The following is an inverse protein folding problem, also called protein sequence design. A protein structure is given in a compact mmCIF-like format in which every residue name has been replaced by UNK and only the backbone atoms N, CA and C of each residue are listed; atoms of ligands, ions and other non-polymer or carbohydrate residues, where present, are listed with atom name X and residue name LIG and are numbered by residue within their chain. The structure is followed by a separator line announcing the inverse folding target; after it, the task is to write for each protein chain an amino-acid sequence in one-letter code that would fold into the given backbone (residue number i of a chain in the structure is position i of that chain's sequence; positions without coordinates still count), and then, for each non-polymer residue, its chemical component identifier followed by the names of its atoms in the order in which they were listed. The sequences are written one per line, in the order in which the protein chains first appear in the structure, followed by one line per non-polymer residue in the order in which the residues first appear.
data_IF_680303748257
#
_entry.id   IF_680303748257
#
_cell.length_a   1.000
_cell.length_b   1.000
_cell.length_c   1.000
_cell.angle_alpha   90.00
_cell.angle_beta   90.00
_cell.angle_gamma   90.00
#
_symmetry.space_group_name_H-M   'P 1'
#
loop_
_entity.id
_entity.type
_entity.pdbx_description
1 polymer ?
#
# COMPACT_ATOMS: atom_id res chain seq x y z
N UNK A 1 53.21 -12.65 -1.98
CA UNK A 1 52.19 -12.21 -3.28
C UNK A 1 50.79 -13.36 -2.36
N UNK A 2 50.88 -14.72 -2.06
CA UNK A 2 49.82 -15.54 -2.58
C UNK A 2 48.92 -15.18 -1.17
N UNK A 3 49.39 -15.19 0.44
CA UNK A 3 48.44 -14.40 1.30
C UNK A 3 47.78 -12.95 0.86
N UNK A 4 48.38 -12.33 -0.04
CA UNK A 4 47.58 -11.15 -0.18
C UNK A 4 46.48 -11.01 -1.25
N UNK A 5 46.29 -12.07 -1.85
CA UNK A 5 45.33 -12.58 -2.58
C UNK A 5 44.20 -13.37 -1.61
N UNK A 6 44.80 -14.15 -0.59
CA UNK A 6 43.87 -15.04 -0.08
C UNK A 6 42.78 -13.90 0.66
N UNK A 7 43.69 -13.00 1.48
CA UNK A 7 42.76 -11.40 2.11
C UNK A 7 42.31 -11.10 1.52
N UNK A 8 42.01 -10.63 0.22
CA UNK A 8 41.83 -9.85 -0.94
C UNK A 8 40.51 -10.86 -1.12
N UNK A 9 40.31 -11.68 -1.67
CA UNK A 9 39.50 -12.60 -2.03
C UNK A 9 38.56 -12.81 -0.64
N UNK A 10 38.93 -13.23 0.65
CA UNK A 10 37.93 -13.10 2.11
C UNK A 10 37.24 -11.91 2.40
N UNK A 11 37.95 -10.36 1.88
CA UNK A 11 37.16 -9.14 1.76
C UNK A 11 36.24 -9.10 0.87
N UNK A 12 36.61 -10.30 -0.72
CA UNK A 12 35.46 -9.34 -1.90
C UNK A 12 33.82 -10.77 -1.05
N UNK A 13 34.13 -11.53 -0.77
CA UNK A 13 33.14 -12.82 0.05
C UNK A 13 32.60 -11.75 0.84
N UNK A 14 32.77 -11.38 1.56
CA UNK A 14 32.31 -10.41 2.81
C UNK A 14 31.65 -9.40 2.57
N UNK A 15 32.18 -8.92 1.79
CA UNK A 15 31.24 -7.61 0.85
C UNK A 15 30.20 -7.95 -0.18
N UNK A 16 30.27 -8.58 -0.43
CA UNK A 16 29.71 -9.71 -1.62
C UNK A 16 28.34 -9.88 -0.39
N UNK A 17 28.26 -10.88 0.86
CA UNK A 17 27.27 -10.81 1.48
C UNK A 17 27.04 -10.22 2.32
N UNK A 18 27.54 -9.12 2.45
CA UNK A 18 26.83 -7.87 3.15
C UNK A 18 25.75 -7.26 2.52
N UNK A 19 26.13 -7.17 0.96
CA UNK A 19 25.74 -6.46 -0.36
C UNK A 19 24.13 -6.94 -0.34
N UNK A 20 24.33 -8.66 -0.43
CA UNK A 20 23.50 -9.42 -0.65
C UNK A 20 22.33 -9.40 0.30
N UNK A 21 22.66 -9.31 1.49
CA UNK A 21 22.11 -9.11 3.08
C UNK A 21 21.10 -8.03 2.81
N UNK A 22 21.88 -6.75 2.46
CA UNK A 22 21.25 -5.30 2.21
C UNK A 22 20.41 -5.40 1.08
N UNK A 23 20.15 -6.23 0.34
CA UNK A 23 19.43 -6.40 -0.65
C UNK A 23 17.87 -6.67 -0.37
N UNK A 24 18.67 -7.75 0.26
CA UNK A 24 17.39 -8.97 0.62
C UNK A 24 16.58 -7.87 1.75
N UNK A 25 16.98 -7.68 2.77
CA UNK A 25 16.29 -6.74 3.52
C UNK A 25 15.31 -5.66 2.97
N UNK A 26 16.29 -5.04 2.20
CA UNK A 26 15.29 -3.28 1.64
C UNK A 26 14.41 -4.36 0.72
N UNK A 27 14.18 -5.87 -0.20
CA UNK A 27 13.30 -6.44 -1.04
C UNK A 27 12.18 -6.47 0.16
N UNK A 28 12.29 -7.18 1.19
CA UNK A 28 11.39 -7.75 2.24
C UNK A 28 10.83 -6.54 2.44
N UNK A 29 11.50 -5.33 3.08
CA UNK A 29 10.72 -4.14 3.21
C UNK A 29 9.87 -3.17 2.66
N UNK A 30 10.26 -3.61 0.89
CA UNK A 30 9.59 -3.45 -0.11
C UNK A 30 8.31 -3.42 0.07
N UNK A 31 8.11 -5.42 0.33
CA UNK A 31 6.82 -6.26 -0.48
C UNK A 31 6.28 -6.25 1.09
N UNK A 32 6.51 -6.10 2.25
CA UNK A 32 6.16 -5.51 3.41
C UNK A 32 5.10 -4.36 3.29
N UNK A 33 5.93 -3.27 2.89
CA UNK A 33 5.13 -1.84 2.64
C UNK A 33 3.80 -1.97 1.26
N UNK A 34 4.33 -2.46 0.18
CA UNK A 34 3.67 -2.65 -0.67
C UNK A 34 1.96 -3.51 -0.28
N UNK A 35 1.93 -4.47 0.54
CA UNK A 35 1.39 -5.64 1.34
C UNK A 35 0.51 -4.56 2.23
N UNK A 36 0.65 -4.07 3.31
CA UNK A 36 0.25 -2.67 3.77
C UNK A 36 -0.86 -2.07 3.07
N UNK A 37 -0.05 -1.05 2.30
CA UNK A 37 -0.86 -0.70 0.91
C UNK A 37 -2.12 -1.16 0.68
N UNK A 38 -1.83 -2.59 0.00
CA UNK A 38 -3.55 -3.42 -0.94
C UNK A 38 -4.06 -3.55 -0.04
N UNK A 39 -3.40 -3.99 1.27
CA UNK A 39 -4.12 -4.16 2.32
C UNK A 39 -5.69 -3.19 2.72
N UNK A 40 -4.91 -2.73 3.28
CA UNK A 40 -5.59 -1.15 4.01
C UNK A 40 -6.83 -0.49 2.60
N UNK A 41 -5.90 -0.48 1.46
CA UNK A 41 -7.19 -0.46 0.76
C UNK A 41 -8.09 -1.19 0.49
N UNK A 42 -8.53 -2.59 0.54
CA UNK A 42 -9.51 -3.48 0.79
C UNK A 42 -9.76 -3.52 1.80
N UNK A 43 -9.40 -3.11 3.03
CA UNK A 43 -10.39 -3.01 4.34
C UNK A 43 -11.12 -1.61 4.35
N UNK A 44 -10.33 -0.59 3.87
CA UNK A 44 -11.32 0.75 3.43
C UNK A 44 -12.44 0.54 2.65
N UNK A 45 -11.97 -0.11 1.65
CA UNK A 45 -13.02 -0.27 0.63
C UNK A 45 -14.44 -1.08 0.87
N UNK A 46 -14.12 -2.36 1.89
CA UNK A 46 -14.82 -3.42 2.68
C UNK A 46 -15.82 -1.93 3.78
N UNK A 47 -15.07 -1.20 4.60
CA UNK A 47 -15.52 -0.57 5.11
C UNK A 47 -16.60 0.36 4.73
N UNK A 48 -16.12 0.98 3.55
CA UNK A 48 -16.63 2.06 2.67
C UNK A 48 -18.34 1.47 2.05
N UNK A 49 -17.86 0.40 2.15
CA UNK A 49 -19.33 -0.36 1.43
C UNK A 49 -20.48 -0.93 2.16
N UNK A 50 -19.42 -1.08 3.33
CA UNK A 50 -20.72 -1.35 4.37
C UNK A 50 -21.39 -0.15 4.88
N UNK A 51 -20.91 1.14 4.87
CA UNK A 51 -21.34 2.71 5.15
C UNK A 51 -22.26 2.71 4.13
N UNK A 52 -22.06 2.47 2.73
CA UNK A 52 -23.20 2.67 1.96
C UNK A 52 -24.48 1.93 1.96
N UNK A 53 -23.79 0.49 2.43
CA UNK A 53 -24.89 -0.51 2.28
C UNK A 53 -26.08 -0.15 3.23
N UNK A 54 -25.71 0.05 4.84
CA UNK A 54 -25.88 0.47 6.21
C UNK A 54 -27.19 2.13 5.50
N UNK A 55 -26.35 2.79 5.11
CA UNK A 55 -27.07 3.81 4.47
C UNK A 55 -28.40 4.07 3.58
N UNK A 56 -28.21 3.03 2.72
CA UNK A 56 -29.39 2.62 1.61
C UNK A 56 -30.03 1.83 2.30
N UNK A 57 -29.89 1.03 3.25
CA UNK A 57 -30.76 0.50 4.29
C UNK A 57 -31.49 1.01 4.84
N UNK A 58 -31.09 2.23 5.89
CA UNK A 58 -31.83 2.86 6.75
C UNK A 58 -33.03 4.12 5.47
N UNK A 59 -32.59 3.98 4.52
CA UNK A 59 -33.61 5.07 3.73
C UNK A 59 -34.80 3.96 3.02
N UNK A 60 -35.11 2.62 2.94
CA UNK A 60 -35.79 1.89 2.73
C UNK A 60 -36.60 1.42 3.50
N UNK A 61 -35.96 1.17 4.86
CA UNK A 61 -36.79 0.61 6.11
C UNK A 61 -37.13 1.29 6.66
N UNK A 62 -38.00 2.10 7.38
CA UNK A 62 -38.30 2.31 8.52
C UNK A 62 -37.65 1.54 10.28
N UNK A 63 -38.24 0.42 9.75
CA UNK A 63 -38.13 -0.52 11.09
C UNK A 63 -36.40 -0.52 11.63
N UNK A 64 -35.65 -1.10 10.52
CA UNK A 64 -34.13 -1.04 10.78
C UNK A 64 -33.33 0.31 10.52
N UNK A 65 -34.26 1.32 10.76
CA UNK A 65 -33.52 2.67 11.29
C UNK A 65 -32.30 2.88 12.38
N UNK A 66 -32.85 2.10 13.63
CA UNK A 66 -31.92 2.06 14.58
C UNK A 66 -30.70 1.15 14.59
N UNK A 67 -30.97 0.27 13.62
CA UNK A 67 -29.64 -0.57 13.53
C UNK A 67 -28.86 0.08 12.04
N UNK A 68 -29.58 0.01 11.20
CA UNK A 68 -28.84 1.56 10.64
C UNK A 68 -27.88 2.60 10.95
N UNK A 69 -28.78 2.86 11.86
CA UNK A 69 -28.08 4.17 12.88
C UNK A 69 -26.86 3.77 13.20
N UNK A 70 -27.24 2.98 14.36
CA UNK A 70 -25.72 2.61 14.98
C UNK A 70 -24.55 1.80 14.28
N UNK A 71 -25.30 0.64 13.13
CA UNK A 71 -24.17 0.31 12.06
C UNK A 71 -23.97 1.36 11.43
N UNK A 72 -24.28 2.47 11.20
CA UNK A 72 -23.56 3.59 9.83
C UNK A 72 -22.96 4.87 10.81
N UNK A 73 -22.91 4.75 12.29
CA UNK A 73 -21.72 5.86 13.06
C UNK A 73 -20.71 4.61 13.09
N UNK A 74 -20.69 2.98 13.84
CA UNK A 74 -19.22 2.56 13.62
C UNK A 74 -18.65 2.26 12.33
N UNK A 75 -19.61 2.27 11.04
CA UNK A 75 -19.24 2.21 9.89
C UNK A 75 -17.85 3.77 9.76
N UNK A 76 -18.61 4.94 9.63
CA UNK A 76 -18.12 6.00 9.69
C UNK A 76 -16.54 5.58 10.72
N UNK A 77 -16.92 5.34 11.63
CA UNK A 77 -15.31 5.31 12.75
C UNK A 77 -15.04 4.22 11.88
N UNK A 78 -14.69 3.03 11.70
CA UNK A 78 -14.14 1.98 11.08
C UNK A 78 -13.58 2.43 9.97
N UNK A 79 -14.31 3.33 8.34
CA UNK A 79 -14.18 3.38 7.47
C UNK A 79 -12.95 4.81 7.88
N UNK A 80 -13.28 5.89 8.08
CA UNK A 80 -11.96 7.09 8.80
C UNK A 80 -11.06 6.44 9.25
N UNK A 81 -10.58 5.50 10.25
CA UNK A 81 -9.71 4.89 10.56
C UNK A 81 -9.08 3.88 9.54
N UNK A 82 -10.05 3.02 8.93
CA UNK A 82 -8.80 2.81 7.39
C UNK A 82 -8.41 3.54 6.69
N UNK A 83 -9.00 4.82 6.15
CA UNK A 83 -8.30 5.90 5.65
C UNK A 83 -7.43 6.32 5.80
N UNK A 84 -7.53 6.59 7.60
CA UNK A 84 -5.75 7.03 7.92
C UNK A 84 -4.70 6.33 7.93
N UNK A 85 -5.19 4.59 8.01
CA UNK A 85 -4.38 3.75 8.30
C UNK A 85 -4.08 3.87 6.68
N UNK A 86 -4.65 3.64 5.41
CA UNK A 86 -4.23 4.11 4.37
C UNK A 86 -3.06 4.68 4.60
N UNK A 87 -3.27 6.06 4.28
CA UNK A 87 -2.67 7.18 4.27
C UNK A 87 -1.50 7.66 5.06
N UNK A 88 -1.34 6.86 5.96
CA UNK A 88 0.03 6.77 7.39
C UNK A 88 0.85 5.52 5.96
N UNK A 89 0.24 4.40 5.69
CA UNK A 89 1.03 3.51 4.81
C UNK A 89 1.51 3.67 3.71
N UNK A 90 0.73 4.83 2.72
CA UNK A 90 0.87 5.19 1.11
C UNK A 90 2.20 5.82 1.59
N UNK A 91 2.30 6.92 2.64
CA UNK A 91 3.62 7.67 2.98
C UNK A 91 4.25 7.29 3.41
N UNK A 92 4.66 6.45 4.02
CA UNK A 92 6.02 5.69 4.65
C UNK A 92 6.39 4.68 3.28
N UNK A 93 5.89 4.01 2.38
CA UNK A 93 5.96 3.52 0.99
C UNK A 93 6.63 4.36 0.26
N UNK A 94 5.98 5.57 0.16
CA UNK A 94 6.60 6.46 -0.63
C UNK A 94 7.99 7.09 -0.27
N UNK A 95 7.59 7.03 1.23
CA UNK A 95 9.41 7.46 1.94
C UNK A 95 9.89 6.54 1.26
N UNK A 96 10.03 5.46 1.31
CA UNK A 96 11.09 4.22 1.50
C UNK A 96 11.14 4.28 0.04
N UNK A 97 10.49 4.39 -1.30
CA UNK A 97 10.90 4.53 -2.49
C UNK A 97 11.24 5.25 -2.89
N UNK A 98 11.24 6.71 -2.50
CA UNK A 98 12.02 7.91 -2.42
C UNK A 98 13.67 7.77 -1.70
N UNK A 99 13.66 7.24 -0.87
CA UNK A 99 14.67 6.68 0.20
C UNK A 99 15.78 5.37 -0.44
N UNK A 100 15.34 4.65 -1.08
CA UNK A 100 15.64 4.09 -2.10
C UNK A 100 15.60 3.98 -3.48
N UNK A 101 15.96 5.17 -3.99
CA UNK A 101 15.51 5.38 -5.57
C UNK A 101 14.55 4.30 -6.25
N UNK A 102 13.68 3.85 -5.98
CA UNK A 102 12.80 3.23 -6.34
C UNK A 102 11.70 4.01 -7.49
N UNK A 103 11.14 3.31 -8.57
CA UNK A 103 10.24 3.50 -9.10
C UNK A 103 9.00 2.82 -8.67
N UNK A 104 7.97 3.71 -8.28
CA UNK A 104 6.70 3.28 -7.92
C UNK A 104 6.09 3.34 -9.32
N UNK A 105 5.90 1.59 -9.88
CA UNK A 105 5.31 1.28 -11.11
C UNK A 105 4.27 1.67 -10.54
N UNK A 106 3.82 2.53 -10.79
CA UNK A 106 2.40 3.17 -10.38
C UNK A 106 1.47 3.18 -12.27
N UNK A 107 0.64 2.38 -12.45
CA UNK A 107 -0.29 1.54 -13.53
C UNK A 107 -0.39 3.16 -14.62
N UNK A 108 0.42 2.90 -15.07
CA UNK A 108 0.98 3.96 -16.74
C UNK A 108 -0.17 2.87 -17.51
N UNK A 109 -1.45 2.94 -17.44
CA UNK A 109 -2.40 1.98 -18.08
C UNK A 109 -3.75 3.06 -17.83
N UNK A 110 -3.95 4.06 -17.38
CA UNK A 110 -5.34 5.20 -17.42
C UNK A 110 -5.07 6.16 -17.86
N UNK A 111 -3.85 6.63 -18.05
CA UNK A 111 -3.78 8.11 -18.28
C UNK A 111 -3.41 8.00 -20.24
N UNK A 112 -3.34 7.33 -20.80
CA UNK A 112 -3.22 7.43 -22.29
C UNK A 112 -4.33 7.28 -22.94
N UNK A 113 -5.30 6.84 -21.89
CA UNK A 113 -6.91 7.14 -23.32
C UNK A 113 -7.25 8.45 -22.80
N UNK A 114 -6.95 9.45 -21.89
CA UNK A 114 -7.83 10.72 -22.24
C UNK A 114 -7.13 11.76 -23.03
N UNK A 115 -6.39 11.48 -24.49
CA UNK A 115 -6.10 12.15 -25.41
C UNK A 115 -6.07 11.54 -27.05
N UNK A 116 -6.92 11.17 -26.85
CA UNK A 116 -7.14 10.97 -28.35
C UNK A 116 -9.08 11.27 -28.26
N UNK A 117 -9.45 12.24 -27.73
CA UNK A 117 -11.32 12.70 -28.82
C UNK A 117 -10.60 13.71 -29.57
N UNK A 118 -10.76 13.09 -30.94
CA UNK A 118 -10.59 13.59 -32.11
C UNK A 118 -12.16 14.75 -32.01
N UNK A 119 -12.14 15.75 -31.98
CA UNK A 119 -13.62 16.41 -32.45
C UNK A 119 -13.85 16.08 -34.29
N UNK A 120 -14.82 15.28 -34.27
CA UNK A 120 -15.80 15.97 -35.37
C UNK A 120 -16.86 15.36 -35.06
#
# INVERSE_FOLDING_TARGET
MQKLFTVFFLLSLNLNAQIESITSQVLKEKIDLDTKVKLSKNYFKVSAGVLVGGLLLKSIKKDWAILGSSGSIAAIGTTSYYLAKHLVYVSKRNRFYRQNNLLVKERRGSRKNQKQSPDK
#
